data_IF_055700741549
#
_entry.id   IF_055700741549
#
_cell.length_a   1.000
_cell.length_b   1.000
_cell.length_c   1.000
_cell.angle_alpha   90.00
_cell.angle_beta   90.00
_cell.angle_gamma   90.00
#
_symmetry.space_group_name_H-M   'P 1'
#
loop_
_entity.id
_entity.type
_entity.pdbx_description
1 polymer ?
#
# COMPACT_ATOMS: atom_id res chain seq x y z
N UNK A 1 25.34 -9.96 -7.55
CA UNK A 1 24.40 -8.89 -7.24
C UNK A 1 24.74 -7.25 -7.09
N UNK A 2 23.94 -6.47 -7.81
CA UNK A 2 24.52 -5.24 -7.67
C UNK A 2 23.87 -4.53 -6.45
N UNK A 3 23.31 -4.86 -5.80
CA UNK A 3 22.74 -4.23 -4.18
C UNK A 3 23.43 -3.18 -3.59
N UNK A 4 22.81 -1.93 -3.69
CA UNK A 4 23.97 -1.20 -2.52
C UNK A 4 24.52 -1.92 -0.63
N UNK A 5 25.06 -1.79 -1.07
CA UNK A 5 25.57 -2.04 0.76
C UNK A 5 25.00 -1.84 2.10
N UNK A 6 24.06 -0.89 1.87
CA UNK A 6 22.89 -0.49 2.41
C UNK A 6 21.75 -0.31 1.98
N UNK A 7 21.25 -1.30 1.14
CA UNK A 7 19.68 -1.88 0.35
C UNK A 7 19.08 -2.24 1.77
N UNK A 8 18.20 -1.52 1.67
CA UNK A 8 17.05 -1.68 2.53
C UNK A 8 15.97 -2.90 2.65
N UNK A 9 16.89 -4.10 2.83
CA UNK A 9 16.23 -5.40 2.98
C UNK A 9 14.78 -5.42 4.42
N UNK A 10 13.57 -6.07 3.96
CA UNK A 10 12.99 -5.67 5.03
C UNK A 10 11.57 -6.39 5.24
N UNK A 11 10.19 -5.50 5.25
CA UNK A 11 9.51 -6.54 5.26
C UNK A 11 8.20 -5.02 5.68
N UNK A 12 7.11 -5.48 5.35
CA UNK A 12 5.54 -4.77 5.30
C UNK A 12 4.64 -4.89 5.41
N UNK A 13 3.88 -4.28 6.46
CA UNK A 13 2.84 -4.38 7.00
C UNK A 13 1.47 -3.17 7.39
N UNK A 14 0.43 -3.12 7.65
CA UNK A 14 -0.40 -2.16 7.55
C UNK A 14 -1.05 -1.91 9.20
N UNK A 15 -1.06 -1.16 9.59
CA UNK A 15 -1.80 -1.29 10.86
C UNK A 15 -3.22 -1.72 11.17
N UNK A 16 -4.11 -1.45 10.04
CA UNK A 16 -5.79 -1.93 10.06
C UNK A 16 -5.71 -3.32 10.00
N UNK A 17 -4.18 -3.98 9.44
CA UNK A 17 -4.69 -5.63 9.30
C UNK A 17 -3.54 -6.17 10.21
N UNK A 18 -2.72 -5.92 10.83
CA UNK A 18 -2.28 -6.59 12.41
C UNK A 18 -2.09 -6.12 13.45
N UNK A 19 -2.23 -4.43 14.00
CA UNK A 19 -2.36 -3.98 14.95
C UNK A 19 -2.98 -4.84 16.01
N UNK A 20 -4.81 -4.74 15.64
CA UNK A 20 -5.71 -5.11 16.65
C UNK A 20 -5.87 -3.54 17.67
N UNK A 21 -6.28 -4.19 18.76
CA UNK A 21 -6.62 -3.54 20.19
C UNK A 21 -7.80 -1.89 19.78
N UNK A 22 -8.60 -2.42 18.31
CA UNK A 22 -8.91 -1.03 17.97
C UNK A 22 -10.05 -0.18 18.64
N UNK A 23 -10.32 -0.48 19.78
CA UNK A 23 -10.54 0.26 20.64
C UNK A 23 -10.17 0.72 22.25
N UNK A 24 -8.74 0.64 22.47
CA UNK A 24 -8.07 0.52 23.34
C UNK A 24 -7.17 2.03 22.97
N UNK A 25 -6.60 2.48 24.65
CA UNK A 25 -6.22 3.91 24.51
C UNK A 25 -6.32 4.96 23.79
N UNK A 26 -7.86 4.90 23.69
CA UNK A 26 -8.58 6.38 23.31
C UNK A 26 -8.73 6.09 21.56
N UNK A 27 -8.06 4.73 20.75
CA UNK A 27 -8.29 4.65 19.26
C UNK A 27 -9.77 5.18 18.98
N UNK A 28 -10.05 5.64 17.82
CA UNK A 28 -11.50 5.83 17.43
C UNK A 28 -11.65 5.13 16.74
N UNK A 29 -12.64 4.58 15.89
CA UNK A 29 -12.64 4.05 14.43
C UNK A 29 -12.49 4.51 13.50
N UNK A 30 -11.51 3.78 12.26
CA UNK A 30 -11.68 4.31 11.29
C UNK A 30 -12.43 3.32 10.15
N UNK A 31 -12.20 3.85 8.78
CA UNK A 31 -12.83 3.01 7.89
C UNK A 31 -12.82 1.54 7.82
N UNK A 32 -11.61 1.07 7.60
CA UNK A 32 -11.56 -0.47 8.22
C UNK A 32 -12.12 -0.95 8.95
N UNK A 33 -12.14 -0.43 10.35
CA UNK A 33 -12.95 -1.03 11.46
C UNK A 33 -14.64 -1.13 11.10
N UNK A 34 -14.90 -0.66 10.08
CA UNK A 34 -16.49 -1.12 9.47
C UNK A 34 -16.09 -1.83 8.01
N UNK A 35 -15.20 -2.28 7.48
CA UNK A 35 -15.23 -3.29 6.79
C UNK A 35 -15.39 -4.57 7.17
N UNK A 36 -16.29 -5.46 6.71
CA UNK A 36 -16.85 -6.30 6.98
C UNK A 36 -15.71 -7.69 6.72
N UNK A 37 -15.41 -8.55 7.28
CA UNK A 37 -14.40 -9.96 6.94
C UNK A 37 -15.07 -10.85 5.73
N UNK A 38 -14.61 -11.63 4.72
CA UNK A 38 -15.24 -12.62 4.05
C UNK A 38 -14.84 -12.13 2.45
N UNK A 39 -15.01 -13.16 1.26
CA UNK A 39 -14.94 -12.95 -0.41
C UNK A 39 -15.84 -11.66 -0.40
N UNK A 40 -17.07 -11.80 0.29
CA UNK A 40 -18.04 -10.72 -0.21
C UNK A 40 -17.56 -9.14 0.19
N UNK A 41 -16.48 -8.72 0.91
CA UNK A 41 -16.14 -7.93 1.81
C UNK A 41 -16.35 -6.61 0.85
N UNK A 42 -15.70 -6.72 -0.51
CA UNK A 42 -15.79 -5.50 -1.77
C UNK A 42 -16.72 -5.63 -2.38
N UNK A 43 -17.52 -6.50 -2.45
CA UNK A 43 -19.14 -6.36 -3.23
C UNK A 43 -19.85 -5.30 -2.21
N UNK A 44 -19.86 -5.44 -0.62
CA UNK A 44 -20.57 -5.04 0.12
C UNK A 44 -20.09 -3.45 0.43
N UNK A 45 -18.72 -3.56 0.41
CA UNK A 45 -18.20 -1.79 0.46
C UNK A 45 -18.68 -1.24 -1.15
N UNK A 46 -19.00 -1.74 -2.16
CA UNK A 46 -19.58 -1.30 -3.30
C UNK A 46 -20.94 -1.45 -3.94
N UNK A 47 -21.39 -1.69 -2.60
CA UNK A 47 -23.67 -1.74 -2.84
C UNK A 47 -23.39 -0.27 -2.47
N UNK A 48 -24.97 0.26 -3.32
CA UNK A 48 -25.33 1.52 -3.03
C UNK A 48 -25.90 1.74 -1.26
N UNK A 49 -26.02 0.57 -0.64
CA UNK A 49 -26.32 0.33 0.52
C UNK A 49 -25.43 0.55 2.26
N UNK A 50 -24.74 -0.01 0.97
CA UNK A 50 -23.34 0.57 2.35
C UNK A 50 -22.96 1.54 2.63
N UNK A 51 -23.18 2.24 4.39
CA UNK A 51 -23.11 3.28 4.69
C UNK A 51 -22.21 3.40 5.59
N UNK A 52 -21.13 2.78 5.65
CA UNK A 52 -20.11 3.02 6.91
C UNK A 52 -20.54 2.14 8.19
N UNK A 53 -21.74 1.98 8.30
CA UNK A 53 -22.08 1.10 9.46
C UNK A 53 -21.86 -0.32 9.84
N UNK A 54 -21.55 -0.65 11.03
CA UNK A 54 -20.78 -1.67 11.75
C UNK A 54 -21.96 -2.67 12.21
N UNK A 55 -22.40 -3.27 11.72
CA UNK A 55 -23.36 -4.69 11.45
C UNK A 55 -22.62 -6.24 12.57
N UNK A 56 -22.36 -6.19 13.92
CA UNK A 56 -21.50 -6.76 14.48
C UNK A 56 -22.96 -8.37 14.37
N UNK A 57 -24.05 -8.10 14.16
CA UNK A 57 -25.07 -9.42 13.98
C UNK A 57 -25.50 -9.89 12.59
N UNK A 58 -24.63 -9.45 11.71
CA UNK A 58 -24.49 -10.16 10.30
C UNK A 58 -22.97 -10.14 9.98
N UNK A 59 -22.01 -9.33 10.35
CA UNK A 59 -20.67 -9.81 10.42
C UNK A 59 -19.71 -9.96 11.11
N UNK A 60 -18.61 -10.30 10.66
CA UNK A 60 -17.40 -10.41 11.37
C UNK A 60 -16.38 -8.97 10.99
N UNK A 61 -16.01 -8.92 11.83
CA UNK A 61 -14.37 -7.08 11.67
C UNK A 61 -13.33 -7.67 11.84
N UNK A 62 -12.49 -8.61 11.20
CA UNK A 62 -10.94 -9.21 11.55
C UNK A 62 -10.27 -8.44 11.93
N UNK A 63 -10.48 -7.20 11.01
CA UNK A 63 -9.05 -5.52 11.59
C UNK A 63 -9.58 -5.38 12.89
N UNK A 64 -10.74 -5.71 13.72
CA UNK A 64 -10.49 -5.04 15.31
C UNK A 64 -9.72 -6.07 16.36
N UNK A 65 -9.32 -7.19 15.89
CA UNK A 65 -8.05 -7.92 16.61
C UNK A 65 -7.12 -7.71 15.88
N UNK A 66 -6.91 -7.92 14.62
CA UNK A 66 -5.25 -7.77 13.71
C UNK A 66 -5.02 -9.59 13.91
N UNK A 67 -3.73 -9.26 14.51
CA UNK A 67 -3.03 -10.46 14.93
C UNK A 67 -2.34 -10.10 16.38
N UNK A 68 -3.18 -8.93 17.00
CA UNK A 68 -2.87 -8.40 18.25
C UNK A 68 -1.04 -7.89 18.38
N UNK A 69 -0.79 -7.67 17.05
CA UNK A 69 0.25 -7.33 17.24
C UNK A 69 0.69 -5.63 18.36
N UNK A 70 -0.06 -4.97 18.80
CA UNK A 70 -0.31 -4.01 19.59
C UNK A 70 -0.27 -4.02 20.87
N UNK A 71 -0.09 -5.48 21.19
CA UNK A 71 0.03 -5.91 22.42
C UNK A 71 1.83 -6.45 22.34
N UNK A 72 1.81 -7.34 21.11
CA UNK A 72 3.14 -8.42 20.62
C UNK A 72 4.37 -7.97 20.20
N UNK A 73 3.80 -6.77 19.29
CA UNK A 73 5.01 -5.90 18.37
C UNK A 73 6.58 -5.94 19.15
N UNK A 74 6.77 -6.06 20.30
CA UNK A 74 8.13 -6.09 20.75
C UNK A 74 8.74 -8.00 20.24
N UNK A 75 7.99 -8.94 19.78
CA UNK A 75 7.84 -10.60 19.61
C UNK A 75 8.48 -10.15 18.27
N UNK A 76 7.11 -9.61 17.72
CA UNK A 76 7.35 -9.37 16.38
C UNK A 76 8.40 -9.02 15.89
N UNK A 77 8.98 -7.93 16.43
CA UNK A 77 10.15 -7.18 15.90
C UNK A 77 11.57 -8.12 16.54
N UNK A 78 11.51 -8.64 17.35
CA UNK A 78 12.45 -10.00 17.50
C UNK A 78 13.00 -10.79 16.24
N UNK A 79 11.77 -11.13 16.49
CA UNK A 79 11.72 -11.95 14.86
C UNK A 79 12.13 -11.64 13.17
N UNK A 80 11.50 -10.17 13.28
CA UNK A 80 12.17 -9.41 12.38
C UNK A 80 13.79 -8.94 12.55
N UNK A 81 14.09 -8.66 13.50
CA UNK A 81 15.80 -8.80 13.58
C UNK A 81 15.75 -9.67 13.72
N UNK A 82 15.89 -11.27 13.94
CA UNK A 82 16.55 -12.91 13.73
C UNK A 82 16.66 -12.40 12.33
N UNK A 83 15.58 -12.59 11.47
CA UNK A 83 15.83 -12.19 9.91
C UNK A 83 16.85 -11.79 9.19
N UNK A 84 17.11 -10.77 10.37
CA UNK A 84 18.20 -9.12 9.75
C UNK A 84 18.04 -8.54 8.83
N UNK A 85 16.34 -7.74 9.38
CA UNK A 85 16.18 -7.10 8.99
C UNK A 85 16.71 -5.82 8.78
N UNK A 86 17.30 -5.15 7.74
CA UNK A 86 17.36 -3.60 7.50
C UNK A 86 16.61 -2.24 7.94
N UNK A 87 15.47 -2.96 7.16
CA UNK A 87 14.27 -1.66 7.33
C UNK A 87 12.71 -2.61 7.48
N UNK A 88 12.13 -2.09 8.31
CA UNK A 88 10.65 -2.29 8.61
C UNK A 88 9.52 -1.04 8.29
N UNK A 89 8.72 -1.60 7.18
CA UNK A 89 7.64 -0.67 6.83
C UNK A 89 6.14 -0.70 7.64
N UNK A 90 5.54 0.00 8.30
CA UNK A 90 4.63 0.33 8.63
C UNK A 90 3.97 1.22 8.67
N UNK A 91 2.52 1.64 8.81
CA UNK A 91 1.72 2.46 8.63
C UNK A 91 0.87 3.17 10.14
N UNK A 92 1.06 4.32 10.46
CA UNK A 92 0.29 5.11 11.49
C UNK A 92 -1.16 4.73 11.46
N UNK A 93 -1.85 4.18 12.52
CA UNK A 93 -2.98 4.64 12.35
C UNK A 93 -3.58 5.51 13.05
N UNK A 94 -3.97 7.01 11.82
CA UNK A 94 -4.55 7.95 11.84
C UNK A 94 -5.20 8.20 13.32
N UNK A 95 -6.56 7.19 13.21
CA UNK A 95 -7.58 6.93 14.62
C UNK A 95 -6.74 6.72 15.74
N UNK A 96 -5.66 6.07 15.79
CA UNK A 96 -5.11 6.39 17.11
C UNK A 96 -4.18 7.65 17.53
N UNK A 97 -4.01 8.38 16.76
CA UNK A 97 -3.46 10.09 17.23
C UNK A 97 -4.32 10.95 16.97
N UNK A 98 -5.49 11.22 15.78
CA UNK A 98 -6.74 11.69 15.83
C UNK A 98 -8.03 10.74 15.88
N UNK A 99 -8.99 10.50 17.10
CA UNK A 99 -9.96 9.43 17.03
C UNK A 99 -10.90 9.66 15.84
N UNK A 100 -11.22 10.84 15.97
CA UNK A 100 -12.22 11.77 14.77
C UNK A 100 -11.57 12.39 13.80
N UNK A 101 -9.69 12.59 14.26
CA UNK A 101 -9.56 12.91 12.85
C UNK A 101 -9.62 14.59 12.77
N UNK A 102 -10.60 15.20 13.11
CA UNK A 102 -10.73 16.63 13.62
C UNK A 102 -10.39 17.53 14.45
N UNK A 103 -9.96 16.68 15.37
CA UNK A 103 -9.35 16.93 17.05
C UNK A 103 -8.04 18.14 16.40
N UNK A 104 -7.82 19.05 17.55
CA UNK A 104 -6.59 19.95 16.98
C UNK A 104 -5.48 19.47 18.01
N UNK A 105 -5.97 18.56 18.62
CA UNK A 105 -4.47 18.05 19.66
C UNK A 105 -4.70 16.73 19.73
N UNK A 106 -3.36 15.85 19.55
CA UNK A 106 -3.22 14.43 19.06
C UNK A 106 -3.72 13.50 20.58
N UNK A 107 -3.86 12.34 20.50
CA UNK A 107 -4.26 11.50 21.38
C UNK A 107 -2.73 10.91 21.86
N UNK A 108 -2.11 11.13 23.05
CA UNK A 108 -0.72 11.20 23.38
C UNK A 108 -0.57 9.40 24.01
N UNK A 109 -1.72 8.62 23.97
CA UNK A 109 -1.59 7.46 24.28
C UNK A 109 -1.16 6.07 22.55
N UNK A 110 -1.79 6.98 21.58
CA UNK A 110 -1.21 6.75 20.44
C UNK A 110 0.01 6.59 20.16
N UNK A 111 0.31 8.27 20.16
CA UNK A 111 2.07 8.27 20.22
C UNK A 111 2.93 7.62 21.12
N UNK A 112 2.45 7.19 22.21
CA UNK A 112 3.67 6.26 22.99
C UNK A 112 3.52 4.74 22.56
N UNK A 113 2.45 4.45 21.61
CA UNK A 113 2.47 3.11 20.92
C UNK A 113 3.49 3.62 19.83
N UNK A 114 3.10 3.91 19.04
CA UNK A 114 4.02 4.30 18.01
C UNK A 114 5.80 4.79 18.48
N UNK A 115 6.14 5.20 19.64
CA UNK A 115 7.20 5.61 20.22
C UNK A 115 7.86 4.13 20.57
N UNK A 116 7.08 3.25 21.32
CA UNK A 116 7.49 1.64 21.82
C UNK A 116 8.30 1.27 20.60
N UNK A 117 6.98 1.24 19.78
CA UNK A 117 7.27 0.36 18.08
C UNK A 117 8.31 0.84 17.41
N UNK A 118 8.44 2.27 17.15
CA UNK A 118 9.81 3.33 16.38
C UNK A 118 11.32 2.38 17.40
N UNK A 119 11.15 2.64 19.14
CA UNK A 119 12.40 2.49 19.51
C UNK A 119 12.74 0.97 19.45
N UNK A 120 11.47 0.33 19.76
CA UNK A 120 12.07 -1.28 19.42
C UNK A 120 12.44 -1.26 17.95
N UNK A 121 12.11 -0.96 16.73
CA UNK A 121 13.03 -1.48 15.93
C UNK A 121 14.20 -1.13 15.69
N UNK A 122 14.48 0.18 16.49
CA UNK A 122 15.92 0.92 16.82
C UNK A 122 16.56 0.46 17.71
N UNK A 123 15.86 -0.22 18.46
CA UNK A 123 17.26 -0.87 19.67
C UNK A 123 17.96 -2.37 18.39
N UNK A 124 17.16 -2.75 17.61
CA UNK A 124 17.78 -4.06 16.77
C UNK A 124 18.50 -3.63 15.82
N UNK A 125 18.85 -2.18 15.33
CA UNK A 125 19.14 -1.50 13.90
C UNK A 125 18.22 -1.72 13.09
N UNK A 126 16.90 -1.63 13.02
CA UNK A 126 15.94 -1.84 11.54
C UNK A 126 15.75 -0.10 11.87
N UNK A 127 15.75 0.31 10.41
CA UNK A 127 15.09 1.47 10.34
C UNK A 127 13.47 1.43 9.89
N UNK A 128 13.08 2.68 10.85
CA UNK A 128 11.40 2.03 10.28
C UNK A 128 11.18 3.14 9.41
N UNK A 129 10.28 2.79 8.02
CA UNK A 129 9.78 3.13 7.58
C UNK A 129 8.55 3.37 7.18
N UNK A 130 8.03 4.73 7.16
CA UNK A 130 6.58 5.09 7.92
C UNK A 130 5.57 5.23 6.71
N UNK A 131 4.24 4.58 6.54
CA UNK A 131 3.23 5.00 5.72
C UNK A 131 2.41 5.77 6.78
N UNK A 132 1.91 7.49 6.38
CA UNK A 132 1.47 7.87 6.79
C UNK A 132 -0.22 7.80 6.83
N UNK A 133 -0.60 7.76 5.63
CA UNK A 133 -2.04 7.15 5.61
C UNK A 133 -1.88 5.95 4.41
N UNK A 134 -2.55 4.56 5.51
CA UNK A 134 -2.93 3.71 4.68
C UNK A 134 -4.21 2.76 4.46
N UNK A 135 -5.45 3.63 4.21
CA UNK A 135 -6.71 2.49 4.18
C UNK A 135 -7.41 2.74 5.41
N UNK A 136 -6.93 4.06 6.54
CA UNK A 136 -7.44 3.64 7.94
C UNK A 136 -7.67 5.03 8.30
N UNK A 137 -8.04 5.96 7.36
CA UNK A 137 -8.94 7.06 8.08
C UNK A 137 -10.12 7.07 8.68
N UNK A 138 -10.30 8.39 9.95
CA UNK A 138 -11.23 8.07 10.84
C UNK A 138 -12.44 8.11 10.48
N UNK A 139 -13.14 7.30 10.87
CA UNK A 139 -14.53 6.50 10.25
C UNK A 139 -15.41 8.12 10.11
N UNK A 140 -15.30 9.03 11.51
CA UNK A 140 -15.83 9.89 11.73
C UNK A 140 -15.58 11.03 10.50
N UNK A 141 -14.54 11.35 9.99
CA UNK A 141 -14.33 11.49 8.50
C UNK A 141 -15.16 11.66 7.46
N UNK A 142 -15.13 9.91 7.20
CA UNK A 142 -15.84 9.13 6.24
C UNK A 142 -17.30 10.02 6.01
N UNK A 143 -17.99 9.62 7.36
CA UNK A 143 -19.19 9.84 7.59
C UNK A 143 -20.08 11.37 7.90
N UNK A 144 -18.96 12.35 8.43
CA UNK A 144 -19.71 13.67 8.80
C UNK A 144 -19.20 14.50 7.83
N UNK A 145 -17.76 14.20 6.84
CA UNK A 145 -17.14 14.87 6.01
C UNK A 145 -17.15 14.61 4.65
N UNK A 146 -17.84 13.26 4.46
CA UNK A 146 -18.21 12.40 3.15
C UNK A 146 -16.33 12.07 2.57
N UNK A 147 -15.78 11.97 3.26
CA UNK A 147 -14.14 11.18 3.10
C UNK A 147 -13.60 12.51 1.66
N UNK A 148 -12.61 12.49 1.38
CA UNK A 148 -11.68 12.86 0.89
C UNK A 148 -11.95 13.85 -0.62
N UNK A 149 -13.23 14.00 -0.76
CA UNK A 149 -13.54 14.85 -1.36
C UNK A 149 -13.99 16.58 -1.47
N UNK A 150 -13.96 16.06 0.66
CA UNK A 150 -14.25 17.37 1.19
C UNK A 150 -12.72 18.12 1.45
N UNK A 151 -12.48 19.07 1.05
CA UNK A 151 -11.27 20.00 1.45
C UNK A 151 -10.98 20.54 2.53
N UNK A 152 -11.13 20.17 3.13
CA UNK A 152 -11.37 20.41 4.84
C UNK A 152 -9.78 19.39 5.45
N UNK A 153 -9.98 18.08 4.63
CA UNK A 153 -9.72 16.91 5.24
C UNK A 153 -8.08 16.99 4.64
N UNK A 154 -7.53 18.04 3.65
CA UNK A 154 -6.26 18.42 3.66
C UNK A 154 -5.57 18.93 5.25
N UNK A 155 -6.81 19.85 5.84
CA UNK A 155 -6.08 20.76 7.12
C UNK A 155 -5.75 19.10 7.93
N UNK A 156 -7.23 18.26 8.28
CA UNK A 156 -7.21 17.49 9.07
C UNK A 156 -5.63 15.85 9.15
N UNK A 157 -5.42 16.10 7.81
CA UNK A 157 -4.52 15.60 7.11
C UNK A 157 -3.25 16.23 7.64
N UNK A 158 -2.74 17.15 7.31
CA UNK A 158 -2.10 18.00 7.24
C UNK A 158 -1.14 18.24 8.93
N UNK A 159 -1.96 18.42 9.41
CA UNK A 159 -2.16 18.26 11.55
C UNK A 159 -1.45 17.27 11.59
N UNK A 160 -1.78 15.97 11.08
CA UNK A 160 -1.58 14.39 11.20
C UNK A 160 -0.16 14.34 11.35
N UNK A 161 0.30 14.52 10.05
CA UNK A 161 1.34 14.62 8.96
C UNK A 161 2.44 15.84 10.15
N UNK A 162 1.66 16.74 10.33
CA UNK A 162 2.70 17.67 11.05
C UNK A 162 3.27 17.24 12.66
N UNK A 163 2.70 16.49 13.12
CA UNK A 163 2.36 15.48 14.78
C UNK A 163 3.94 14.85 14.47
N UNK A 164 3.44 13.76 13.64
CA UNK A 164 4.10 12.70 13.22
C UNK A 164 5.53 13.04 12.82
N UNK A 165 6.03 14.04 11.84
CA UNK A 165 7.22 14.10 11.44
C UNK A 165 7.44 15.22 12.24
N UNK A 166 6.89 16.17 13.64
CA UNK A 166 7.49 16.59 14.36
C UNK A 166 8.53 15.88 15.17
N UNK A 167 7.50 14.66 16.11
CA UNK A 167 7.47 13.83 16.87
C UNK A 167 9.17 12.83 16.26
N UNK A 168 9.13 12.53 15.21
CA UNK A 168 9.98 11.18 14.73
C UNK A 168 11.17 11.71 14.07
N UNK A 169 11.21 12.65 12.96
CA UNK A 169 12.32 13.13 12.38
C UNK A 169 13.86 13.19 12.76
N UNK A 170 13.97 13.06 13.81
CA UNK A 170 15.27 12.24 14.61
C UNK A 170 15.73 11.21 14.78
N UNK A 171 14.19 10.13 14.60
CA UNK A 171 14.19 8.24 14.63
C UNK A 171 14.17 7.80 13.05
N UNK A 172 13.03 8.38 12.22
CA UNK A 172 12.71 7.68 11.52
C UNK A 172 13.18 8.87 9.91
N UNK A 173 13.74 8.23 8.86
CA UNK A 173 14.43 8.84 7.70
C UNK A 173 13.49 8.66 6.56
N UNK A 174 12.48 7.76 6.58
CA UNK A 174 11.91 7.08 5.56
C UNK A 174 10.42 7.57 5.65
N UNK A 175 9.74 8.05 4.48
CA UNK A 175 8.21 8.18 4.55
C UNK A 175 7.46 8.41 3.56
N UNK A 176 6.38 7.61 3.66
CA UNK A 176 5.42 7.67 2.29
C UNK A 176 3.72 8.87 3.32
N UNK A 177 3.40 9.87 1.95
CA UNK A 177 2.28 10.13 2.21
C UNK A 177 0.98 9.21 2.44
N UNK A 178 0.67 8.51 1.22
CA UNK A 178 -0.57 7.96 1.38
C UNK A 178 0.17 6.47 0.63
N UNK A 179 -0.73 5.29 1.15
CA UNK A 179 -0.70 4.25 0.37
C UNK A 179 -1.40 4.16 -0.79
N UNK A 180 -0.83 3.29 -1.82
CA UNK A 180 -1.64 2.99 -3.43
C UNK A 180 -2.73 4.10 -3.98
N UNK A 181 -2.35 5.19 -3.48
CA UNK A 181 -3.31 6.69 -3.65
C UNK A 181 -3.95 6.29 -5.17
N UNK A 182 -3.61 5.20 -6.21
CA UNK A 182 -4.19 5.06 -7.52
C UNK A 182 -5.12 4.15 -7.31
N UNK A 183 -5.43 3.97 -6.14
CA UNK A 183 -6.25 2.24 -5.68
C UNK A 183 -7.62 3.16 -6.35
N UNK A 184 -8.04 4.19 -5.99
CA UNK A 184 -9.70 5.10 -6.30
C UNK A 184 -10.13 4.85 -7.73
N UNK A 185 -9.37 4.69 -8.40
CA UNK A 185 -9.37 4.51 -9.84
C UNK A 185 -10.30 3.56 -10.25
N UNK A 186 -10.43 2.77 -9.09
CA UNK A 186 -11.63 1.23 -9.36
C UNK A 186 -12.31 0.94 -8.27
N UNK A 187 -11.62 1.73 -7.11
CA UNK A 187 -12.20 1.16 -5.67
C UNK A 187 -11.58 2.66 -4.76
N UNK A 188 -12.53 3.19 -4.58
CA UNK A 188 -12.41 4.42 -3.53
C UNK A 188 -12.80 4.37 -2.06
N UNK A 189 -13.42 3.32 -1.73
CA UNK A 189 -13.48 2.76 -0.34
C UNK A 189 -12.66 3.18 0.44
N UNK A 190 -11.66 2.68 0.18
CA UNK A 190 -10.35 2.17 0.83
C UNK A 190 -9.18 3.41 0.89
N UNK A 191 -8.76 3.96 -0.37
CA UNK A 191 -7.94 5.48 -0.42
C UNK A 191 -8.61 6.59 0.05
N UNK A 192 -9.91 6.80 -0.39
CA UNK A 192 -10.77 8.19 -0.55
C UNK A 192 -11.78 7.98 0.76
N UNK A 193 -12.35 6.80 1.25
CA UNK A 193 -13.16 6.95 2.18
C UNK A 193 -14.61 6.92 1.50
N UNK A 194 -14.22 6.92 0.32
CA UNK A 194 -16.14 7.24 -0.62
C UNK A 194 -16.67 5.79 -1.43
N UNK A 195 -18.11 5.83 -0.94
CA UNK A 195 -18.79 4.57 -1.16
C UNK A 195 -19.98 5.26 -2.15
N UNK A 196 -20.52 4.15 -2.49
CA UNK A 196 -21.74 4.55 -3.50
C UNK A 196 -22.96 5.66 -2.72
N UNK A 197 -22.83 5.37 -1.36
CA UNK A 197 -24.04 5.97 -0.81
C UNK A 197 -23.34 7.64 -0.12
N UNK A 198 -22.04 8.06 0.11
CA UNK A 198 -21.38 9.52 0.16
C UNK A 198 -20.75 9.79 -1.18
N UNK A 199 -21.06 9.33 -2.54
CA UNK A 199 -21.00 9.68 -4.12
C UNK A 199 -19.19 9.11 -4.46
N UNK A 200 -19.36 7.87 -3.86
CA UNK A 200 -18.07 7.40 -4.66
C UNK A 200 -18.02 6.99 -5.96
N UNK A 201 -19.40 6.78 -5.99
CA UNK A 201 -19.67 6.31 -7.90
C UNK A 201 -19.56 7.77 -8.89
N UNK A 202 -19.40 8.79 -8.26
CA UNK A 202 -19.50 10.18 -8.87
C UNK A 202 -17.74 10.52 -9.00
N UNK A 203 -17.46 10.25 -10.51
CA UNK A 203 -16.05 10.44 -10.86
C UNK A 203 -15.77 11.94 -10.37
N UNK A 204 -15.93 13.08 -10.19
CA UNK A 204 -16.31 14.07 -10.45
C UNK A 204 -15.42 14.21 -8.33
N UNK A 205 -16.41 13.84 -7.40
CA UNK A 205 -16.02 13.64 -6.35
C UNK A 205 -14.43 12.48 -6.07
N UNK A 206 -14.24 11.56 -7.40
CA UNK A 206 -12.62 11.01 -6.65
C UNK A 206 -12.00 11.83 -7.54
N UNK A 207 -12.50 12.41 -8.60
CA UNK A 207 -10.91 13.39 -8.98
C UNK A 207 -10.63 14.58 -8.01
N UNK A 208 -11.90 14.99 -7.56
CA UNK A 208 -11.58 16.04 -6.12
C UNK A 208 -10.98 15.35 -5.06
N UNK A 209 -11.13 14.16 -4.81
CA UNK A 209 -10.41 13.63 -4.01
C UNK A 209 -9.16 13.70 -3.93
N UNK A 210 -8.82 12.96 -5.04
CA UNK A 210 -7.05 12.71 -5.10
C UNK A 210 -6.39 14.25 -5.38
N UNK A 211 -7.58 15.53 -6.00
CA UNK A 211 -6.43 16.38 -5.92
C UNK A 211 -6.45 17.22 -4.82
N UNK A 212 -6.89 16.45 -3.59
CA UNK A 212 -6.94 16.90 -2.34
C UNK A 212 -6.15 16.66 -1.93
N UNK A 213 -5.77 14.98 -2.33
CA UNK A 213 -5.16 14.10 -1.40
C UNK A 213 -3.06 14.21 -2.15
N UNK A 214 -3.16 15.23 -3.30
CA UNK A 214 -1.77 15.30 -4.03
C UNK A 214 -1.26 16.70 -3.32
N UNK A 215 -2.80 17.80 -2.88
CA UNK A 215 -2.12 19.27 -2.19
C UNK A 215 -2.17 18.75 -0.79
N UNK A 216 -2.16 17.67 0.04
CA UNK A 216 -2.19 17.24 0.96
C UNK A 216 -0.81 17.18 1.11
N UNK A 217 -0.49 15.98 0.46
CA UNK A 217 0.92 15.43 0.00
C UNK A 217 2.19 16.03 0.29
N UNK A 218 1.57 17.12 -1.19
CA UNK A 218 2.65 18.61 -1.27
C UNK A 218 2.79 18.99 -0.04
N UNK A 219 2.06 19.36 1.16
CA UNK A 219 2.35 20.46 1.89
C UNK A 219 3.40 19.49 2.70
N UNK A 220 2.78 18.51 2.66
CA UNK A 220 3.71 17.46 3.81
C UNK A 220 4.73 17.30 3.81
N UNK A 221 5.47 16.94 2.26
CA UNK A 221 6.42 17.09 1.76
C UNK A 221 7.20 18.44 1.96
N UNK A 222 6.72 19.36 1.69
CA UNK A 222 7.06 20.72 2.02
C UNK A 222 7.78 21.04 3.46
N UNK A 223 6.39 20.48 4.39
CA UNK A 223 6.83 20.93 5.77
C UNK A 223 7.94 19.95 6.29
N UNK A 224 8.27 19.20 5.83
CA UNK A 224 8.90 17.72 6.14
C UNK A 224 10.04 18.32 5.70
N UNK A 225 10.82 18.94 4.17
CA UNK A 225 11.62 19.44 4.50
C UNK A 225 12.57 20.45 5.12
N UNK A 226 11.29 21.48 5.41
CA UNK A 226 11.39 22.85 6.35
C UNK A 226 11.67 22.20 7.68
N UNK A 227 11.02 21.13 8.16
CA UNK A 227 11.36 20.81 9.64
C UNK A 227 12.87 19.99 9.28
N UNK A 228 13.52 18.95 8.73
CA UNK A 228 14.53 18.18 8.47
C UNK A 228 15.04 18.05 6.70
N UNK A 229 15.50 18.46 6.31
CA UNK A 229 16.28 17.97 5.06
C UNK A 229 16.47 16.90 4.53
N UNK A 230 16.76 15.95 5.74
CA UNK A 230 17.78 14.67 5.85
C UNK A 230 16.35 13.85 5.17
N UNK A 231 15.30 13.98 5.92
CA UNK A 231 13.79 13.12 5.77
C UNK A 231 13.98 12.77 4.29
N UNK A 232 13.71 11.78 3.88
CA UNK A 232 13.02 11.09 2.52
C UNK A 232 11.50 10.82 2.60
N UNK A 233 10.84 11.43 1.98
CA UNK A 233 9.23 11.24 1.96
C UNK A 233 9.04 11.27 0.36
N UNK A 234 8.21 9.84 0.19
CA UNK A 234 7.73 8.75 -1.20
C UNK A 234 6.52 9.54 -1.23
N UNK A 235 6.18 9.17 -2.65
CA UNK A 235 4.95 9.00 -2.89
C UNK A 235 4.60 6.84 -3.01
N UNK A 236 3.30 6.68 -3.05
CA UNK A 236 3.13 5.06 -2.49
C UNK A 236 1.77 4.79 -3.82
N UNK A 237 2.20 4.50 -5.07
CA UNK A 237 1.10 3.71 -6.07
C UNK A 237 1.45 2.24 -6.37
N UNK A 238 0.07 1.62 -6.41
CA UNK A 238 -0.02 0.72 -7.22
C UNK A 238 0.35 0.77 -8.66
N UNK A 239 1.64 -0.08 -8.95
CA UNK A 239 2.20 -0.45 -10.36
C UNK A 239 1.86 -1.39 -10.82
N UNK A 240 0.68 -1.16 -11.74
CA UNK A 240 0.23 -2.54 -12.94
C UNK A 240 1.19 -2.78 -13.94
N UNK A 241 2.20 -3.53 -14.19
CA UNK A 241 2.62 -3.77 -15.68
C UNK A 241 1.60 -4.05 -16.61
N UNK A 242 1.16 -3.44 -17.51
CA UNK A 242 0.33 -3.27 -18.96
C UNK A 242 0.82 -4.36 -20.02
N UNK A 243 0.51 -5.19 -20.38
CA UNK A 243 1.32 -5.24 -22.09
C UNK A 243 -0.05 -5.44 -22.82
N UNK A 244 0.56 -4.82 -23.91
CA UNK A 244 -0.57 -4.90 -25.19
C UNK A 244 -0.86 -6.52 -25.73
N UNK A 245 -1.78 -7.60 -25.99
CA UNK A 245 -2.20 -8.58 -26.36
C UNK A 245 -1.56 -8.78 -28.10
N UNK A 246 -1.00 -7.93 -28.68
CA UNK A 246 -0.41 -8.21 -29.80
C UNK A 246 0.20 -6.73 -30.26
N UNK A 247 0.62 -6.78 -32.00
CA UNK A 247 1.32 -5.92 -32.23
C UNK A 247 0.40 -4.96 -32.88
N UNK A 248 -0.96 -5.01 -33.05
CA UNK A 248 -1.93 -4.09 -33.39
C UNK A 248 -1.83 -2.99 -32.86
N UNK A 249 -1.71 -1.75 -33.62
CA UNK A 249 -1.51 -0.33 -33.22
C UNK A 249 -3.07 -0.20 -32.31
N UNK A 250 -3.74 -0.63 -32.58
CA UNK A 250 -5.02 -0.62 -31.70
C UNK A 250 -5.16 -0.80 -30.25
N UNK A 251 -4.62 -2.01 -30.23
CA UNK A 251 -4.11 -2.55 -28.65
C UNK A 251 -2.66 -1.75 -28.08
N UNK A 252 -2.54 -1.31 -29.06
CA UNK A 252 -1.10 -0.32 -28.21
C UNK A 252 -1.43 0.83 -27.92
N UNK A 253 -2.01 1.25 -28.38
CA UNK A 253 -2.44 2.69 -27.84
C UNK A 253 -3.12 2.76 -27.06
N UNK A 254 -4.18 1.70 -27.13
CA UNK A 254 -5.56 1.01 -25.75
C UNK A 254 -4.36 0.92 -24.12
N UNK A 255 -3.23 0.20 -24.42
CA UNK A 255 -2.56 -0.05 -23.66
C UNK A 255 -1.44 0.89 -22.96
N UNK A 256 -1.29 1.86 -24.07
CA UNK A 256 -0.35 3.16 -23.56
C UNK A 256 -1.52 4.23 -22.75
N UNK A 257 -3.00 4.02 -23.25
CA UNK A 257 -3.63 4.97 -22.37
C UNK A 257 -4.43 4.40 -21.10
N UNK A 258 -4.23 2.62 -20.81
CA UNK A 258 -4.23 2.43 -19.84
C UNK A 258 -2.74 2.29 -18.44
N UNK A 259 -2.10 2.45 -19.24
CA UNK A 259 -0.82 3.12 -18.03
C UNK A 259 -0.68 4.54 -17.93
N UNK A 260 -0.91 5.34 -18.85
CA UNK A 260 -1.56 6.76 -18.78
C UNK A 260 -2.27 7.25 -17.12
N UNK A 261 -3.43 6.40 -17.60
CA UNK A 261 -4.55 6.59 -16.65
C UNK A 261 -4.31 5.84 -15.72
N UNK A 262 -3.96 4.28 -14.99
CA UNK A 262 -3.45 3.85 -13.91
C UNK A 262 -2.32 4.03 -12.93
N UNK A 263 -1.10 4.03 -13.92
CA UNK A 263 0.05 4.07 -13.53
C UNK A 263 0.74 5.69 -13.27
N UNK A 264 0.64 6.65 -14.16
CA UNK A 264 0.96 7.45 -14.56
C UNK A 264 0.42 8.60 -13.93
N UNK A 265 -0.89 9.31 -14.07
CA UNK A 265 -1.59 10.33 -13.53
C UNK A 265 -1.48 10.54 -12.15
N UNK A 266 -1.32 9.37 -11.09
CA UNK A 266 -1.03 10.17 -9.55
C UNK A 266 0.38 10.58 -8.95
N UNK A 267 1.45 9.50 -10.27
CA UNK A 267 2.60 9.88 -9.90
C UNK A 267 3.22 11.10 -10.91
N UNK A 268 3.00 11.45 -12.01
CA UNK A 268 3.22 12.48 -12.27
C UNK A 268 2.46 14.05 -11.30
N UNK A 269 1.58 14.15 -10.71
CA UNK A 269 1.56 15.02 -10.03
C UNK A 269 2.45 14.80 -9.43
N UNK A 270 2.70 13.68 -8.05
CA UNK A 270 3.37 13.90 -6.79
C UNK A 270 4.79 13.85 -7.09
N UNK A 271 5.38 13.28 -8.77
CA UNK A 271 6.64 13.26 -8.63
C UNK A 271 7.29 14.74 -9.38
N UNK A 272 6.15 15.36 -10.08
CA UNK A 272 6.62 16.62 -11.17
C UNK A 272 5.64 18.05 -10.76
N UNK A 273 5.16 17.65 -9.92
CA UNK A 273 4.07 18.81 -9.48
C UNK A 273 3.06 19.19 -10.35
N UNK A 274 2.55 18.92 -11.03
CA UNK A 274 2.14 18.86 -12.12
C UNK A 274 0.97 17.88 -13.31
N UNK A 275 -0.09 18.02 -13.33
CA UNK A 275 -0.88 17.44 -14.05
C UNK A 275 -0.76 16.86 -15.04
N UNK A 276 -0.62 15.76 -15.83
CA UNK A 276 -0.29 15.15 -17.29
C UNK A 276 -1.17 15.97 -17.78
N UNK A 277 -0.64 15.82 -19.33
CA UNK A 277 -1.21 16.38 -20.82
C UNK A 277 -2.20 15.66 -21.20
N UNK A 278 -1.97 14.12 -20.97
CA UNK A 278 -3.68 13.42 -21.03
C UNK A 278 -4.64 13.73 -19.63
N UNK A 279 -4.50 14.66 -18.92
CA UNK A 279 -5.47 14.58 -17.92
C UNK A 279 -6.82 15.36 -19.12
N UNK A 280 -6.88 16.07 -19.57
CA UNK A 280 -8.04 16.21 -20.36
C UNK A 280 -8.75 15.32 -20.73
N UNK A 281 -8.18 14.16 -21.61
CA UNK A 281 -8.27 13.20 -21.91
C UNK A 281 -9.44 12.15 -21.30
N UNK A 282 -9.09 11.77 -19.59
CA UNK A 282 -9.27 11.39 -18.65
C UNK A 282 -10.38 11.84 -18.08
N UNK A 283 -10.91 13.61 -17.87
CA UNK A 283 -11.97 13.95 -17.67
C UNK A 283 -12.73 13.94 -18.69
N UNK A 284 -12.51 14.03 -19.70
CA UNK A 284 -13.60 13.91 -20.92
C UNK A 284 -13.81 12.30 -20.93
N UNK A 285 -13.42 11.09 -20.39
CA UNK A 285 -13.67 9.79 -20.62
C UNK A 285 -14.71 9.61 -19.24
N UNK A 286 -14.53 10.05 -18.50
CA UNK A 286 -15.08 10.03 -16.94
C UNK A 286 -16.32 10.98 -16.56
N UNK A 287 -16.66 12.41 -18.07
CA UNK A 287 -17.32 13.37 -17.80
C UNK A 287 -17.18 13.95 -17.02
N UNK A 288 -16.08 14.48 -16.25
CA UNK A 288 -15.61 15.43 -15.16
C UNK A 288 -15.13 16.88 -15.82
N UNK A 289 -15.91 17.56 -15.49
CA UNK A 289 -15.84 19.09 -15.82
C UNK A 289 -14.42 19.73 -15.19
N UNK A 290 -13.63 20.23 -15.43
CA UNK A 290 -12.41 20.49 -14.49
C UNK A 290 -13.41 21.94 -13.78
N UNK A 291 -14.06 22.86 -14.25
CA UNK A 291 -14.29 23.60 -13.60
C UNK A 291 -15.52 23.35 -12.30
N UNK A 292 -15.80 22.07 -12.52
CA UNK A 292 -16.48 21.64 -11.12
C UNK A 292 -15.60 20.88 -9.82
N UNK A 293 -14.24 20.78 -10.31
CA UNK A 293 -12.91 20.75 -9.36
C UNK A 293 -12.72 22.10 -8.42
N UNK A 294 -12.45 22.04 -7.25
CA UNK A 294 -11.76 23.36 -6.69
C UNK A 294 -10.88 22.69 -6.49
N UNK A 295 -9.89 23.23 -7.57
CA UNK A 295 -8.51 23.69 -7.82
C UNK A 295 -7.78 24.84 -7.73
N UNK A 296 -6.75 25.50 -6.53
CA UNK A 296 -6.75 26.88 -7.08
C UNK A 296 -5.53 27.30 -7.53
N UNK A 297 -5.20 28.11 -7.77
CA UNK A 297 -3.55 28.74 -8.16
C UNK A 297 -3.08 28.17 -7.44
N UNK A 298 -2.96 28.92 -5.64
CA UNK A 298 -1.82 28.18 -4.38
C UNK A 298 -1.73 26.55 -4.64
N UNK A 299 -2.56 25.96 -5.11
CA UNK A 299 -2.46 24.60 -5.08
C UNK A 299 -1.84 24.43 -6.09
N UNK A 300 -1.74 24.49 -7.27
CA UNK A 300 -0.87 24.44 -8.71
C UNK A 300 0.81 24.58 -8.30
N UNK A 301 0.53 25.70 -7.16
CA UNK A 301 1.93 26.34 -7.08
C UNK A 301 2.32 25.24 -5.68
N UNK A 302 1.50 25.10 -4.55
CA UNK A 302 2.31 23.79 -3.58
C UNK A 302 2.37 22.57 -4.15
N UNK A 303 1.82 22.26 -5.56
CA UNK A 303 2.24 20.77 -5.94
C UNK A 303 3.77 20.79 -6.71
N UNK A 304 4.10 21.94 -7.20
CA UNK A 304 5.54 21.94 -7.45
C UNK A 304 6.51 22.12 -6.51
N UNK A 305 6.13 22.86 -5.39
CA UNK A 305 7.22 23.01 -4.24
C UNK A 305 7.02 21.43 -3.71
N UNK A 306 6.24 20.80 -3.50
CA UNK A 306 6.00 19.76 -2.93
C UNK A 306 5.89 18.34 -3.60
N UNK A 307 7.26 18.80 -4.53
CA UNK A 307 7.14 17.07 -5.10
C UNK A 307 8.09 16.08 -4.36
N UNK A 308 7.73 14.72 -4.36
CA UNK A 308 8.58 14.05 -3.66
C UNK A 308 9.51 13.46 -3.98
N UNK A 309 10.37 12.96 -2.87
CA UNK A 309 11.93 12.57 -3.06
C UNK A 309 12.34 11.01 -3.76
N UNK A 310 11.10 9.98 -3.63
CA UNK A 310 11.50 8.69 -4.41
C UNK A 310 9.66 7.67 -4.36
N UNK A 311 9.87 7.38 -5.77
CA UNK A 311 8.20 5.77 -5.76
C UNK A 311 8.61 4.88 -4.89
N UNK A 312 7.73 5.01 -3.94
CA UNK A 312 7.21 3.60 -3.27
C UNK A 312 6.36 2.55 -4.58
N UNK A 313 6.42 1.62 -4.53
CA UNK A 313 4.95 1.14 -5.22
C UNK A 313 5.45 -0.27 -4.57
N UNK A 314 3.54 -0.57 -4.80
CA UNK A 314 3.38 -2.19 -4.99
C UNK A 314 3.62 -2.90 -6.24
N UNK A 315 3.86 -4.19 -6.23
CA UNK A 315 4.01 -5.45 -7.66
C UNK A 315 3.78 -6.58 -7.23
N UNK A 316 2.71 -6.84 -8.15
CA UNK A 316 2.01 -8.71 -7.70
C UNK A 316 1.75 -9.06 -8.94
N UNK A 317 1.58 -8.58 -10.02
CA UNK A 317 1.46 -9.02 -11.48
C UNK A 317 0.78 -8.36 -13.14
N UNK A 318 1.57 -9.07 -13.58
CA UNK A 318 1.05 -7.69 -15.13
C UNK A 318 -0.64 -8.41 -15.66
N UNK A 319 -1.05 -7.17 -16.18
CA UNK A 319 -2.30 -7.56 -17.00
C UNK A 319 -2.43 -7.19 -18.22
N UNK A 320 -2.82 -7.95 -19.37
CA UNK A 320 -2.96 -7.64 -20.94
C UNK A 320 -3.66 -7.04 -21.05
N UNK A 321 -4.06 -6.00 -22.43
CA UNK A 321 -4.77 -4.79 -22.93
C UNK A 321 -5.53 -5.53 -24.36
N UNK A 322 -6.77 -5.79 -24.52
CA UNK A 322 -6.88 -6.28 -25.92
C UNK A 322 -8.65 -5.93 -26.08
N UNK A 323 -8.40 -4.96 -27.44
CA UNK A 323 -9.70 -4.21 -28.24
C UNK A 323 -9.89 -4.60 -29.58
N UNK A 324 -8.87 -5.68 -30.51
CA UNK A 324 -9.26 -6.10 -31.97
C UNK A 324 -9.16 -7.64 -31.87
N UNK A 325 -9.36 -8.10 -30.54
CA UNK A 325 -9.29 -9.92 -30.39
C UNK A 325 -9.77 -10.33 -29.83
N UNK A 326 -9.81 -11.43 -29.62
CA UNK A 326 -10.60 -12.33 -28.81
C UNK A 326 -9.65 -13.28 -27.90
N UNK A 327 -9.88 -13.21 -26.56
CA UNK A 327 -9.10 -13.11 -25.29
C UNK A 327 -10.43 -14.08 -24.48
N UNK A 328 -9.66 -14.96 -23.39
CA UNK A 328 -10.73 -15.26 -22.64
C UNK A 328 -10.49 -14.39 -21.16
N UNK A 329 -11.43 -13.67 -20.81
CA UNK A 329 -11.29 -12.85 -19.84
C UNK A 329 -10.68 -13.01 -18.57
N UNK A 330 -9.73 -12.19 -18.23
CA UNK A 330 -9.09 -12.63 -16.81
C UNK A 330 -10.03 -12.91 -15.52
N UNK A 331 -10.48 -14.52 -15.29
CA UNK A 331 -10.90 -14.91 -14.18
C UNK A 331 -10.23 -14.50 -12.68
N UNK A 332 -10.83 -13.34 -11.82
CA UNK A 332 -10.40 -14.10 -10.58
C UNK A 332 -10.55 -11.83 -9.93
N UNK A 333 -10.18 -11.92 -9.04
CA UNK A 333 -10.03 -10.55 -8.22
C UNK A 333 -9.11 -9.86 -8.88
N UNK A 334 -8.93 -9.71 -10.46
CA UNK A 334 -8.41 -8.64 -11.14
C UNK A 334 -8.93 -7.49 -11.09
N UNK A 335 -8.86 -6.86 -10.21
CA UNK A 335 -9.88 -4.89 -9.80
C UNK A 335 -9.30 -4.50 -11.65
N UNK A 336 -8.18 -4.33 -12.19
CA UNK A 336 -7.95 -4.13 -13.33
C UNK A 336 -8.32 -4.40 -14.85
N UNK A 337 -9.17 -5.60 -14.74
CA UNK A 337 -9.91 -6.21 -16.05
C UNK A 337 -8.67 -6.79 -16.87
N UNK A 338 -8.88 -6.89 -18.07
CA UNK A 338 -8.24 -7.44 -19.41
C UNK A 338 -8.06 -8.77 -19.21
N UNK A 339 -7.49 -9.63 -20.41
CA UNK A 339 -7.56 -10.58 -20.98
C UNK A 339 -6.03 -11.60 -20.36
N UNK A 340 -6.58 -13.01 -20.39
CA UNK A 340 -5.22 -14.02 -20.02
C UNK A 340 -3.85 -13.84 -20.63
N UNK A 341 -2.67 -13.58 -20.26
CA UNK A 341 -1.22 -13.84 -20.80
C UNK A 341 -1.17 -15.59 -20.81
N UNK A 342 -0.71 -15.75 -22.27
CA UNK A 342 -0.69 -17.07 -22.41
C UNK A 342 0.72 -17.58 -22.03
N UNK A 343 1.43 -16.73 -21.60
CA UNK A 343 3.36 -17.09 -21.40
C UNK A 343 3.08 -16.99 -19.92
N UNK A 344 1.85 -17.19 -19.24
CA UNK A 344 2.27 -16.71 -17.53
C UNK A 344 1.12 -17.65 -17.17
N UNK A 345 1.96 -18.15 -15.73
CA UNK A 345 1.39 -19.04 -14.33
C UNK A 345 0.69 -18.08 -13.51
N UNK A 346 -0.04 -18.92 -13.96
CA UNK A 346 -1.57 -18.55 -12.32
C UNK A 346 -0.97 -18.90 -11.32
N UNK A 347 -1.20 -18.18 -10.35
CA UNK A 347 -1.51 -18.59 -8.78
C UNK A 347 -2.60 -19.24 -8.29
N UNK A 348 -2.99 -20.23 -7.25
CA UNK A 348 -4.29 -20.36 -7.15
C UNK A 348 -5.38 -19.37 -6.75
N UNK A 349 -5.31 -18.00 -6.95
CA UNK A 349 -6.01 -17.06 -6.67
C UNK A 349 -5.85 -16.31 -7.87
N UNK A 350 -6.02 -17.15 -8.95
CA UNK A 350 -5.80 -16.48 -10.53
C UNK A 350 -4.94 -15.01 -10.93
N UNK A 351 -3.88 -15.26 -10.07
CA UNK A 351 -3.03 -13.90 -10.18
C UNK A 351 -1.62 -13.93 -11.37
N UNK A 352 -1.59 -13.81 -11.87
CA UNK A 352 -0.02 -13.94 -13.14
C UNK A 352 0.85 -14.00 -12.08
N UNK A 353 1.83 -14.95 -12.21
CA UNK A 353 3.27 -14.78 -11.47
C UNK A 353 3.93 -14.73 -12.83
N UNK A 354 4.45 -13.08 -12.58
CA UNK A 354 5.07 -12.45 -14.07
C UNK A 354 6.53 -11.86 -13.11
N UNK A 355 7.97 -12.06 -12.92
CA UNK A 355 8.60 -11.72 -12.34
C UNK A 355 9.36 -10.45 -13.42
N UNK A 356 9.34 -10.80 -14.81
CA UNK A 356 9.96 -9.94 -15.95
C UNK A 356 8.78 -8.71 -16.00
N UNK A 357 7.60 -8.70 -15.37
CA UNK A 357 6.89 -7.55 -15.27
C UNK A 357 7.64 -6.51 -14.02
N UNK A 358 7.96 -7.12 -13.26
CA UNK A 358 8.38 -6.25 -12.14
C UNK A 358 9.69 -5.52 -12.89
N UNK A 359 10.99 -5.94 -13.42
CA UNK A 359 11.75 -5.47 -13.85
C UNK A 359 11.35 -4.62 -15.11
N UNK A 360 10.22 -4.87 -15.94
CA UNK A 360 9.41 -3.50 -16.80
C UNK A 360 8.88 -2.34 -15.77
N UNK A 361 8.84 -2.67 -14.62
CA UNK A 361 8.35 -1.53 -14.02
C UNK A 361 8.94 -1.09 -13.88
N UNK A 362 10.10 -1.13 -12.85
CA UNK A 362 11.71 -0.78 -12.28
C UNK A 362 11.96 0.08 -13.74
N UNK A 363 11.98 -0.30 -14.47
CA UNK A 363 12.88 0.39 -15.92
C UNK A 363 11.84 1.14 -16.34
N UNK A 364 10.42 1.34 -16.56
CA UNK A 364 9.66 2.11 -16.84
C UNK A 364 9.64 3.43 -15.80
N UNK A 365 9.56 3.23 -14.48
CA UNK A 365 9.45 4.12 -13.55
C UNK A 365 10.31 4.48 -13.29
N UNK A 366 11.64 4.30 -13.47
CA UNK A 366 12.87 5.22 -13.45
C UNK A 366 13.29 5.66 -14.68
N UNK A 367 12.95 5.15 -15.59
CA UNK A 367 13.15 5.72 -17.01
C UNK A 367 12.30 7.37 -17.57
N UNK A 368 10.74 6.96 -16.87
CA UNK A 368 10.53 8.12 -16.55
C UNK A 368 10.44 9.28 -15.54
N UNK A 369 10.65 8.75 -14.57
CA UNK A 369 10.62 10.45 -13.21
C UNK A 369 12.29 10.39 -12.96
N UNK A 370 13.37 9.41 -13.24
CA UNK A 370 14.72 9.43 -12.77
C UNK A 370 14.93 10.00 -10.90
N UNK A 371 14.09 9.21 -10.50
CA UNK A 371 14.06 9.32 -8.86
C UNK A 371 13.38 7.46 -8.52
N UNK A 372 14.72 7.77 -7.13
CA UNK A 372 14.93 6.74 -6.51
C UNK A 372 13.76 5.88 -6.44
N UNK A 373 13.72 4.53 -6.54
CA UNK A 373 12.60 3.63 -6.46
C UNK A 373 12.73 2.74 -4.85
N UNK A 374 11.79 2.25 -4.62
CA UNK A 374 11.63 1.28 -3.24
C UNK A 374 10.50 0.53 -3.47
N UNK A 375 10.61 -0.86 -3.75
CA UNK A 375 9.75 -1.90 -3.82
C UNK A 375 8.79 -2.25 -2.62
N UNK A 376 8.10 -1.27 -1.97
CA UNK A 376 7.54 -1.14 -0.88
C UNK A 376 6.31 -2.64 -0.17
N UNK A 377 5.90 -3.38 -1.37
CA UNK A 377 4.84 -4.33 -1.30
C UNK A 377 5.27 -5.00 -2.94
N UNK A 378 5.18 -6.20 -2.32
CA UNK A 378 5.60 -7.36 -3.12
C UNK A 378 5.67 -9.02 -2.76
N UNK A 379 4.79 -10.00 -3.31
CA UNK A 379 4.39 -11.31 -2.09
C UNK A 379 3.49 -11.98 -2.76
N UNK A 380 3.20 -13.20 -2.37
CA UNK A 380 2.44 -14.51 -2.39
C UNK A 380 1.94 -14.64 -1.55
N UNK A 381 0.72 -14.46 -1.39
CA UNK A 381 -0.71 -14.89 -0.67
C UNK A 381 -0.89 -16.56 -1.37
N UNK A 382 -1.10 -17.28 0.12
CA UNK A 382 -1.16 -18.84 -0.42
C UNK A 382 -2.04 -19.61 0.62
N UNK A 383 -2.24 -20.68 0.85
CA UNK A 383 -2.98 -21.37 1.84
C UNK A 383 -1.48 -22.54 2.28
N UNK A 384 -1.12 -21.68 3.53
CA UNK A 384 0.23 -22.46 4.11
C UNK A 384 -0.58 -23.32 4.82
N UNK A 385 0.09 -24.72 4.42
CA UNK A 385 0.11 -26.29 5.76
C UNK A 385 0.86 -26.35 6.24
N UNK A 386 0.32 -26.21 7.61
CA UNK A 386 1.10 -26.64 8.72
C UNK A 386 1.30 -28.17 8.78
N UNK A 387 2.90 -28.38 9.20
CA UNK A 387 2.83 -30.39 8.73
C UNK A 387 2.70 -31.25 10.31
N UNK A 388 2.14 -32.12 10.23
CA UNK A 388 2.34 -32.84 11.61
C UNK A 388 3.24 -32.72 12.49
N UNK A 389 4.56 -32.10 12.21
CA UNK A 389 6.04 -31.60 13.51
C UNK A 389 5.75 -30.30 13.46
N UNK A 390 4.80 -29.44 13.02
CA UNK A 390 4.58 -27.89 13.24
C UNK A 390 5.19 -27.24 11.82
N UNK A 391 6.44 -27.92 10.77
CA UNK A 391 6.90 -27.18 9.82
C UNK A 391 5.84 -26.55 8.72
N UNK A 392 6.66 -25.72 8.21
CA UNK A 392 5.24 -24.89 7.21
C UNK A 392 6.72 -24.93 5.89
N UNK A 393 6.30 -25.90 4.94
CA UNK A 393 7.14 -26.08 3.64
C UNK A 393 6.97 -24.72 2.62
N UNK A 394 7.02 -23.75 2.30
CA UNK A 394 6.27 -22.93 1.43
C UNK A 394 7.54 -22.80 0.28
N UNK A 395 8.42 -23.97 -0.18
CA UNK A 395 8.79 -23.83 -1.20
C UNK A 395 8.50 -23.12 -2.36
N UNK A 396 6.76 -22.47 -2.82
CA UNK A 396 6.47 -21.59 -3.57
C UNK A 396 6.89 -20.36 -2.93
N UNK A 397 6.85 -19.66 -2.12
CA UNK A 397 6.80 -18.07 -1.62
C UNK A 397 8.45 -17.90 -1.87
N UNK A 398 8.96 -19.15 -1.78
CA UNK A 398 10.53 -18.80 -1.85
C UNK A 398 11.36 -18.37 -3.45
N UNK A 399 10.53 -19.44 -4.29
CA UNK A 399 10.58 -19.39 -5.33
C UNK A 399 9.81 -17.99 -6.23
N UNK A 400 8.64 -17.69 -5.86
CA UNK A 400 7.98 -16.59 -6.20
C UNK A 400 9.21 -15.14 -6.17
N UNK A 401 9.47 -15.15 -4.54
CA UNK A 401 10.41 -14.22 -4.29
C UNK A 401 11.78 -14.49 -4.97
N UNK A 402 12.52 -15.39 -5.27
CA UNK A 402 13.55 -15.89 -5.39
C UNK A 402 13.74 -14.64 -7.22
N UNK A 403 12.53 -15.28 -7.62
CA UNK A 403 12.23 -14.40 -9.08
C UNK A 403 12.35 -13.26 -9.01
N UNK A 404 11.26 -12.61 -8.50
CA UNK A 404 11.24 -11.03 -8.22
C UNK A 404 12.67 -10.31 -7.54
N UNK A 405 13.24 -11.16 -6.78
CA UNK A 405 14.51 -10.46 -6.30
C UNK A 405 15.46 -10.69 -7.52
N UNK A 406 15.96 -11.88 -8.58
CA UNK A 406 16.57 -11.78 -9.71
C UNK A 406 16.31 -10.64 -10.84
N UNK A 407 14.96 -10.42 -10.62
CA UNK A 407 15.01 -9.37 -11.73
C UNK A 407 14.88 -7.97 -11.41
N UNK A 408 14.92 -7.84 -10.15
CA UNK A 408 15.13 -6.69 -9.33
C UNK A 408 16.55 -6.14 -9.14
N UNK A 409 17.51 -7.45 -9.29
CA UNK A 409 19.09 -7.12 -9.97
C UNK A 409 19.05 -6.60 -10.95
N UNK A 410 18.52 -7.71 -11.96
CA UNK A 410 18.57 -7.17 -13.06
C UNK A 410 18.50 -5.73 -13.77
N UNK A 411 17.40 -5.05 -13.16
CA UNK A 411 16.70 -3.77 -12.95
C UNK A 411 18.10 -2.56 -12.67
N UNK A 412 18.51 -3.26 -11.62
CA UNK A 412 19.84 -2.62 -10.93
C UNK A 412 20.86 -2.51 -12.06
N UNK A 413 21.56 -3.32 -12.78
CA UNK A 413 22.19 -3.79 -13.52
C UNK A 413 21.99 -2.50 -15.36
N UNK A 414 20.92 -2.56 -14.98
CA UNK A 414 19.95 -1.63 -15.88
C UNK A 414 20.33 -0.29 -16.17
N UNK A 415 20.56 0.18 -14.62
CA UNK A 415 20.88 1.44 -14.02
C UNK A 415 19.62 1.86 -13.37
N UNK A 416 19.18 1.28 -12.92
CA UNK A 416 17.36 1.51 -11.51
C UNK A 416 18.43 1.95 -10.73
N UNK A 417 18.06 3.20 -10.17
CA UNK A 417 18.45 3.39 -8.92
C UNK A 417 17.53 2.76 -7.55
N UNK A 418 17.44 1.68 -7.01
CA UNK A 418 16.68 0.71 -5.96
C UNK A 418 17.08 1.23 -5.05
N UNK A 419 16.66 1.43 -3.86
CA UNK A 419 16.53 2.19 -2.41
C UNK A 419 16.56 0.46 -1.22
N UNK A 420 15.47 -0.25 -1.86
CA UNK A 420 15.26 -1.34 -1.06
C UNK A 420 13.73 -2.14 -1.40
N UNK A 421 13.50 -3.06 -0.30
CA UNK A 421 12.87 -4.17 -1.08
C UNK A 421 12.36 -4.58 0.61
N UNK A 422 10.62 -4.45 0.61
CA UNK A 422 9.83 -4.97 1.91
C UNK A 422 8.79 -5.97 1.33
N UNK A 423 8.71 -6.80 1.34
CA UNK A 423 7.84 -8.25 1.21
C UNK A 423 6.35 -7.80 1.84
N UNK A 424 5.46 -7.73 0.82
CA UNK A 424 4.10 -7.94 2.04
C UNK A 424 3.58 -8.93 2.90
N UNK A 425 3.43 -8.59 3.72
CA UNK A 425 2.64 -9.11 5.15
C UNK A 425 3.82 -9.96 5.78
N UNK A 426 4.99 -9.62 5.96
CA UNK A 426 6.41 -10.36 6.89
C UNK A 426 6.09 -11.11 7.35
N UNK A 427 4.68 -10.81 7.95
CA UNK A 427 4.30 -11.61 9.32
C UNK A 427 2.61 -11.94 8.63
N UNK A 428 2.03 -13.15 8.54
CA UNK A 428 0.81 -13.29 8.84
C UNK A 428 -0.02 -12.02 8.84
N UNK A 429 -0.72 -11.55 8.18
CA UNK A 429 -2.23 -10.30 9.05
C UNK A 429 -3.64 -10.66 7.90
N UNK A 430 -4.01 -10.11 8.42
CA UNK A 430 -5.82 -9.59 8.08
C UNK A 430 -5.40 -9.39 6.37
N UNK A 431 -6.02 -9.85 5.55
CA UNK A 431 -5.98 -9.40 4.12
C UNK A 431 -6.84 -8.28 3.40
N UNK A 432 -6.57 -7.58 3.12
CA UNK A 432 -7.21 -6.28 2.82
C UNK A 432 -8.32 -6.72 1.78
N UNK A 433 -8.20 -7.40 0.80
CA UNK A 433 -9.35 -7.22 -0.29
C UNK A 433 -10.27 -8.32 0.75
N UNK A 434 -10.10 -9.18 1.39
CA UNK A 434 -10.91 -10.52 1.84
C UNK A 434 -11.35 -10.35 3.14
N UNK A 435 -10.68 -9.89 4.06
CA UNK A 435 -10.56 -9.98 5.22
C UNK A 435 -10.53 -11.13 6.19
N UNK A 436 -9.69 -11.82 5.24
CA UNK A 436 -9.17 -13.63 5.76
C UNK A 436 -7.53 -13.89 6.29
N UNK A 437 -7.57 -14.53 7.08
CA UNK A 437 -6.17 -14.84 7.70
C UNK A 437 -5.53 -16.48 6.58
N UNK A 438 -6.51 -16.86 6.19
CA UNK A 438 -6.05 -18.03 5.65
C UNK A 438 -5.70 -17.55 4.00
N UNK A 439 -5.68 -16.81 3.31
CA UNK A 439 -4.67 -16.45 2.60
C UNK A 439 -3.47 -15.46 3.15
N UNK A 440 -2.53 -16.23 3.30
CA UNK A 440 -1.43 -15.95 4.24
C UNK A 440 0.41 -15.47 3.01
N UNK A 441 0.67 -14.01 3.74
CA UNK A 441 1.55 -13.68 2.79
C UNK A 441 3.07 -14.41 3.71
N UNK A 442 3.34 -14.39 4.98
CA UNK A 442 4.62 -14.13 5.44
C UNK A 442 5.60 -15.28 5.62
N UNK A 443 6.60 -14.37 6.07
CA UNK A 443 7.24 -15.40 6.37
C UNK A 443 7.57 -16.08 7.68
N UNK A 444 6.43 -15.26 8.95
CA UNK A 444 6.11 -16.01 10.14
C UNK A 444 4.75 -15.84 10.48
N UNK A 445 4.41 -17.43 10.37
CA UNK A 445 3.60 -17.95 10.72
C UNK A 445 2.20 -17.68 11.63
N UNK A 446 0.98 -17.04 11.62
CA UNK A 446 0.53 -16.68 13.09
C UNK A 446 -0.98 -17.75 12.90
N UNK A 447 -1.29 -18.30 14.11
CA UNK A 447 -1.97 -19.52 14.64
C UNK A 447 -3.33 -18.54 14.70
N UNK A 448 -3.81 -18.21 13.47
CA UNK A 448 -5.15 -18.42 13.86
C UNK A 448 -5.77 -18.41 12.56
N UNK A 449 -7.21 -18.22 12.36
CA UNK A 449 -8.50 -18.61 11.01
C UNK A 449 -9.18 -17.62 10.43
N UNK A 450 -10.09 -17.16 9.88
CA UNK A 450 -10.69 -16.59 9.36
C UNK A 450 -11.60 -16.24 10.00
N UNK A 451 -12.01 -16.56 11.57
CA UNK A 451 -12.91 -16.34 12.46
C UNK A 451 -11.84 -15.74 13.76
N UNK A 452 -10.37 -15.63 13.24
CA UNK A 452 -9.94 -15.36 14.37
C UNK A 452 -9.76 -16.30 15.84
N UNK A 453 -10.11 -17.70 15.75
CA UNK A 453 -9.80 -18.37 16.37
C UNK A 453 -8.41 -19.15 16.40
N UNK A 454 -7.57 -19.46 17.21
CA UNK A 454 -6.32 -20.20 17.46
C UNK A 454 -5.43 -19.56 18.66
N UNK A 455 -4.26 -20.08 18.67
CA UNK A 455 -2.82 -19.47 20.10
C UNK A 455 -2.81 -18.03 20.06
N UNK A 456 -3.01 -17.72 18.60
CA UNK A 456 -1.94 -16.59 17.99
C UNK A 456 -0.33 -16.49 18.31
N UNK A 457 -0.20 -17.58 18.24
CA UNK A 457 0.98 -17.59 18.56
C UNK A 457 1.95 -17.75 17.35
N UNK A 458 3.53 -17.29 16.96
CA UNK A 458 3.95 -16.66 15.79
C UNK A 458 4.97 -18.61 15.70
N UNK A 459 4.88 -18.87 14.24
CA UNK A 459 5.93 -19.87 14.03
C UNK A 459 6.76 -19.64 13.10
N UNK A 460 7.60 -19.92 12.41
CA UNK A 460 8.62 -19.68 11.44
C UNK A 460 7.79 -20.61 10.46
N UNK A 461 7.54 -20.03 8.76
CA UNK A 461 8.10 -20.79 7.79
C UNK A 461 9.23 -20.84 7.18
N UNK A 462 9.41 -22.65 6.56
CA UNK A 462 10.87 -22.49 5.65
C UNK A 462 11.71 -21.42 5.09
N UNK A 463 10.68 -20.45 4.57
CA UNK A 463 10.84 -19.00 3.91
C UNK A 463 11.69 -17.89 4.66
N UNK A 464 11.38 -18.04 6.03
CA UNK A 464 11.98 -16.99 7.08
C UNK A 464 13.12 -17.40 7.01
N UNK A 465 14.12 -18.66 6.85
CA UNK A 465 15.38 -18.62 7.13
C UNK A 465 16.40 -18.77 5.77
N UNK A 466 15.15 -19.26 4.61
CA UNK A 466 16.06 -18.71 3.63
C UNK A 466 16.28 -16.82 3.10
N UNK A 467 15.09 -16.10 3.55
CA UNK A 467 15.21 -14.95 3.63
C UNK A 467 16.05 -14.57 4.19
N UNK A 468 16.48 -14.69 5.42
CA UNK A 468 17.48 -14.69 6.45
C UNK A 468 19.19 -14.36 5.50
N UNK A 469 19.33 -15.77 4.93
CA UNK A 469 20.25 -15.90 3.81
C UNK A 469 20.69 -14.94 3.09
N UNK A 470 19.55 -14.71 2.01
CA UNK A 470 19.22 -13.15 1.02
C UNK A 470 19.67 -11.76 1.99
N UNK A 471 19.04 -11.73 2.71
CA UNK A 471 19.53 -10.31 3.52
C UNK A 471 20.99 -10.90 3.98
N UNK A 472 21.63 -11.47 4.66
CA UNK A 472 23.21 -11.98 5.33
C UNK A 472 24.16 -12.30 4.25
N UNK A 473 23.66 -12.16 3.03
CA UNK A 473 24.26 -12.54 1.56
C UNK A 473 24.49 -11.08 0.73
N UNK A 474 23.40 -10.06 1.41
CA UNK A 474 23.27 -9.10 0.56
C UNK A 474 22.31 -9.21 -0.83
N UNK A 475 21.56 -10.26 -1.08
CA UNK A 475 21.08 -11.02 -1.96
C UNK A 475 22.21 -12.22 -3.36
N UNK A 476 23.07 -12.26 -2.44
CA UNK A 476 24.36 -12.97 -3.29
C UNK A 476 23.47 -14.35 -3.50
N UNK A 477 23.20 -14.85 -2.66
CA UNK A 477 22.55 -16.22 -2.25
C UNK A 477 21.11 -15.86 -2.42
N UNK A 478 20.47 -17.12 -3.17
CA UNK A 478 18.67 -17.37 -3.41
C UNK A 478 18.65 -18.49 -3.69
#
# INVERSE_FOLDING_TARGET
MGFKNDFLWGGATAANQLEGAYNIDGKGLSVADAMPGGKQRMSILASPEFDWTIDEKHYVYPNHDGIDHYHHFKEDIALFAEMGFKAYRFSVAWSRIFPKGDETTPNEAGLHFYDGLIDECLKYGIEPVITISHYEMPLHLAKEYGGWKNRALIEFYVRYAKVLLTRYQNKVKYWMTFNEINSATFFSALSQGLVPSNGGADKTNVFQAWHNQFVASAETVKFGHELNKDLQIGCMSIYSTTYSFDANPINQIATQQSIQEFNYFCNDVQVRGEYPVFTQRLHEKYGVKSDDLEITEEDLILLKNGCVDYIGFSYYMSTVESKTGEGTSASGNMVLGGVKNPFLQESEWGWAVDSDGLRYALNDLYGRYQVPLFVVENGLGAIDKVEEDGAINDDYRIDYLRKHIVAMNQSIEDGVELMGYTPWGCIDLVSASTGEMSKRYGFIYVDLDDLGHGTGQRSKKKSFDWYKEVIASNGKKL
#
